data_IF_706372455439
#
_entry.id   IF_706372455439
#
_cell.length_a   1.000
_cell.length_b   1.000
_cell.length_c   1.000
_cell.angle_alpha   90.00
_cell.angle_beta   90.00
_cell.angle_gamma   90.00
#
_symmetry.space_group_name_H-M   'P 1'
#
loop_
_entity.id
_entity.type
_entity.pdbx_description
1 polymer ?
#
# COMPACT_ATOMS: atom_id res chain seq x y z
N UNK A 1 -1.56 5.00 -22.26
CA UNK A 1 -2.40 5.18 -21.29
C UNK A 1 -3.39 4.15 -20.79
N UNK A 2 -2.38 3.77 -19.57
CA UNK A 2 -3.38 2.65 -19.06
C UNK A 2 -4.47 3.43 -18.70
N UNK A 3 -5.65 2.72 -19.31
CA UNK A 3 -6.99 2.67 -18.39
C UNK A 3 -7.10 1.66 -17.23
N UNK A 4 -6.49 1.27 -16.04
CA UNK A 4 -6.56 0.44 -15.21
C UNK A 4 -6.53 1.21 -13.68
N UNK A 5 -7.91 0.63 -13.32
CA UNK A 5 -8.18 1.33 -11.73
C UNK A 5 -7.02 0.14 -10.76
N UNK A 6 -6.67 1.16 -9.65
CA UNK A 6 -6.30 0.19 -8.35
C UNK A 6 -6.60 0.67 -6.97
N UNK A 7 -6.46 0.19 -6.02
CA UNK A 7 -6.48 0.23 -4.95
C UNK A 7 -5.48 1.43 -4.03
N UNK A 8 -5.44 2.57 -3.32
CA UNK A 8 -4.84 2.56 -2.93
C UNK A 8 -3.24 1.81 -2.48
N UNK A 9 -2.09 2.17 -2.66
CA UNK A 9 -1.56 1.24 -1.54
C UNK A 9 -0.08 1.76 -1.64
N UNK A 10 0.74 1.32 -0.23
CA UNK A 10 2.24 1.98 -0.41
C UNK A 10 2.77 0.40 0.48
N UNK A 11 4.11 1.74 0.75
CA UNK A 11 5.19 0.92 1.05
C UNK A 11 5.10 1.06 2.78
N UNK A 12 5.77 -0.18 3.49
CA UNK A 12 5.51 -0.07 5.22
C UNK A 12 6.97 0.05 5.56
N UNK A 13 7.54 1.30 6.32
CA UNK A 13 8.96 1.65 6.33
C UNK A 13 9.47 0.58 7.22
N UNK A 14 10.66 0.89 7.85
CA UNK A 14 11.10 0.35 9.00
C UNK A 14 10.95 1.00 10.17
N UNK A 15 10.00 -0.25 11.01
CA UNK A 15 9.48 -0.22 12.11
C UNK A 15 8.80 1.15 12.16
N UNK A 16 7.61 0.89 11.37
CA UNK A 16 6.41 1.04 11.10
C UNK A 16 5.41 -0.06 11.37
N UNK A 17 3.86 -0.05 12.08
CA UNK A 17 3.12 -1.01 11.84
C UNK A 17 2.40 -0.73 10.64
N UNK A 18 1.79 -1.90 10.27
CA UNK A 18 0.91 -1.91 9.04
C UNK A 18 -0.22 -0.78 9.02
N UNK A 19 -0.80 -0.57 10.48
CA UNK A 19 -1.76 -0.19 10.84
C UNK A 19 -1.09 2.11 10.79
N UNK A 20 0.06 2.17 10.67
CA UNK A 20 0.70 3.59 10.90
C UNK A 20 0.95 3.75 9.27
N UNK A 21 1.03 2.90 8.60
CA UNK A 21 1.45 2.33 7.19
C UNK A 21 0.35 3.12 6.43
N UNK A 22 -0.54 2.26 7.00
CA UNK A 22 -1.83 2.30 6.12
C UNK A 22 -2.93 3.81 6.32
N UNK A 23 -2.21 4.55 7.27
CA UNK A 23 -3.05 5.99 7.80
C UNK A 23 -1.89 6.96 6.94
N UNK A 24 -0.80 6.58 6.92
CA UNK A 24 0.29 7.99 6.10
C UNK A 24 -0.42 7.36 5.00
N UNK A 25 -0.18 6.48 4.51
CA UNK A 25 -0.90 6.04 2.72
C UNK A 25 -2.19 6.61 2.31
N UNK A 26 -2.78 6.53 3.64
CA UNK A 26 -4.54 7.31 3.20
C UNK A 26 -4.35 8.64 3.24
N UNK A 27 -3.16 8.66 3.81
CA UNK A 27 -3.60 10.74 3.73
C UNK A 27 -2.45 11.22 2.36
N UNK A 28 -1.24 10.82 2.20
CA UNK A 28 -0.88 10.97 0.83
C UNK A 28 -1.16 10.27 -0.52
N UNK A 29 -2.00 9.59 -0.53
CA UNK A 29 -2.28 9.10 -1.81
C UNK A 29 -4.16 9.32 -2.01
N UNK A 30 -5.05 9.44 -0.48
CA UNK A 30 -6.40 9.99 -0.81
C UNK A 30 -6.84 11.53 -0.25
N UNK A 31 -5.81 11.78 0.85
CA UNK A 31 -5.96 13.02 1.31
C UNK A 31 -7.14 12.63 2.80
N UNK A 32 -7.33 11.58 3.50
CA UNK A 32 -8.01 11.08 4.14
C UNK A 32 -7.37 11.32 5.88
N UNK A 33 -8.13 11.86 7.02
CA UNK A 33 -7.67 11.65 8.02
C UNK A 33 -8.08 10.35 8.55
N UNK A 34 -7.51 10.23 9.90
CA UNK A 34 -7.97 8.67 10.86
C UNK A 34 -9.62 9.08 11.33
N UNK A 35 -9.94 10.42 11.66
CA UNK A 35 -11.15 10.83 12.31
C UNK A 35 -12.22 10.71 11.34
N UNK A 36 -11.69 10.24 9.71
CA UNK A 36 -13.25 10.15 8.56
C UNK A 36 -13.44 8.77 8.22
N UNK A 37 -12.50 7.79 9.09
CA UNK A 37 -12.27 6.33 8.77
C UNK A 37 -12.82 5.69 10.09
N UNK A 38 -13.43 4.44 9.23
CA UNK A 38 -12.96 3.40 10.77
C UNK A 38 -12.76 2.10 10.32
N UNK A 39 -12.21 1.71 10.71
CA UNK A 39 -11.06 -0.13 10.26
C UNK A 39 -12.19 -1.12 10.30
N UNK A 40 -12.89 -1.49 9.37
CA UNK A 40 -14.20 -2.46 9.82
C UNK A 40 -13.49 -3.65 10.05
N UNK A 41 -11.81 -4.08 9.27
CA UNK A 41 -11.46 -5.28 9.24
C UNK A 41 -9.86 -5.28 8.39
N UNK A 42 -8.99 -6.21 8.81
CA UNK A 42 -7.94 -6.40 8.33
C UNK A 42 -7.95 -7.74 8.08
N UNK A 43 -7.11 -8.65 6.62
CA UNK A 43 -6.46 -9.57 6.59
C UNK A 43 -5.35 -9.89 8.06
N UNK A 44 -5.50 -11.29 7.93
CA UNK A 44 -5.00 -11.78 9.37
C UNK A 44 -3.21 -12.24 8.43
N UNK A 45 -3.33 -12.57 7.63
CA UNK A 45 -2.05 -12.65 6.72
C UNK A 45 -1.56 -11.49 5.90
N UNK A 46 -0.55 -12.13 5.15
CA UNK A 46 0.24 -11.74 3.94
C UNK A 46 -0.19 -11.78 2.57
N UNK A 47 -1.01 -10.77 1.85
CA UNK A 47 -1.62 -11.24 0.34
C UNK A 47 -0.03 -10.84 -0.83
N UNK A 48 0.15 -12.24 -1.54
CA UNK A 48 1.14 -11.83 -2.29
C UNK A 48 1.19 -12.27 -3.56
N UNK A 49 1.27 -11.34 -4.74
CA UNK A 49 1.50 -11.35 -5.81
C UNK A 49 2.38 -11.10 -6.75
N UNK A 50 2.86 -12.25 -7.90
CA UNK A 50 3.66 -12.04 -8.31
C UNK A 50 3.69 -11.35 -9.48
N UNK A 51 4.64 -10.56 -9.77
CA UNK A 51 4.87 -9.50 -10.84
C UNK A 51 5.08 -9.79 -12.29
N UNK A 52 4.88 -9.69 -13.20
CA UNK A 52 5.94 -10.05 -14.10
C UNK A 52 7.13 -9.99 -14.15
N UNK A 53 8.04 -10.93 -14.50
CA UNK A 53 9.41 -10.49 -14.96
C UNK A 53 10.00 -9.17 -15.78
N UNK A 54 8.90 -8.72 -16.54
CA UNK A 54 9.36 -7.92 -17.57
C UNK A 54 8.82 -6.73 -16.95
N UNK A 55 8.34 -6.05 -15.81
CA UNK A 55 7.73 -5.26 -15.14
C UNK A 55 8.76 -5.27 -13.66
N UNK A 56 9.41 -6.11 -13.51
CA UNK A 56 10.96 -5.59 -12.32
C UNK A 56 11.64 -4.88 -12.66
N UNK A 57 10.99 -3.53 -12.34
CA UNK A 57 12.33 -2.35 -11.98
C UNK A 57 13.48 -2.80 -12.00
N UNK A 58 14.79 -2.64 -12.75
CA UNK A 58 16.49 -2.94 -12.61
C UNK A 58 16.89 -2.51 -11.35
N UNK A 59 16.35 -2.07 -10.34
CA UNK A 59 16.99 -0.69 -9.56
C UNK A 59 16.73 -1.50 -8.27
N UNK A 60 15.92 -2.53 -7.81
CA UNK A 60 16.16 -2.54 -6.19
C UNK A 60 17.68 -3.14 -5.87
N UNK A 61 18.44 -2.31 -5.25
CA UNK A 61 19.71 -1.68 -4.65
C UNK A 61 19.62 -1.80 -3.53
N UNK A 62 19.29 -2.77 -2.38
CA UNK A 62 19.53 -2.57 -0.66
C UNK A 62 18.20 -2.39 0.25
#
# INVERSE_FOLDING_TARGET
QEHAWQFPQGGIQKGEAPEEAMYRELMEEVGLKPHHVEILGRTKDWLKYEVPSQWLRRDFKG
#
